data_IF_625503127353
#
_entry.id   IF_625503127353
#
_cell.length_a   1.000
_cell.length_b   1.000
_cell.length_c   1.000
_cell.angle_alpha   90.00
_cell.angle_beta   90.00
_cell.angle_gamma   90.00
#
_symmetry.space_group_name_H-M   'P 1'
#
loop_
_entity.id
_entity.type
_entity.pdbx_description
1 polymer ?
#
# COMPACT_ATOMS: atom_id res chain seq x y z
N UNK A 1 -18.06 -0.93 0.42
CA UNK A 1 -16.73 -1.18 0.83
C UNK A 1 -16.71 -2.30 -0.70
N UNK A 2 -15.76 -2.05 -1.23
CA UNK A 2 -15.53 -2.73 -2.22
C UNK A 2 -14.35 -3.28 -2.11
N UNK A 3 -13.91 -4.36 -2.30
CA UNK A 3 -12.86 -5.58 -1.79
C UNK A 3 -12.22 -6.14 -3.03
N UNK A 4 -11.26 -6.20 -3.25
CA UNK A 4 -10.30 -6.28 -4.90
C UNK A 4 -9.59 -7.36 -4.30
N UNK A 5 -9.46 -8.89 -5.05
CA UNK A 5 -8.85 -10.02 -4.63
C UNK A 5 -9.15 -11.10 -5.70
N UNK A 6 -7.94 -11.99 -5.72
CA UNK A 6 -8.18 -13.32 -6.20
C UNK A 6 -6.90 -13.88 -5.50
N UNK A 7 -7.67 -15.51 -5.53
CA UNK A 7 -7.02 -16.55 -5.12
C UNK A 7 -5.51 -16.85 -5.37
N UNK A 8 -5.57 -16.76 -6.85
CA UNK A 8 -4.04 -16.56 -7.12
C UNK A 8 -3.04 -16.60 -6.47
N UNK A 9 -3.32 -15.14 -5.89
CA UNK A 9 -2.24 -14.76 -4.85
C UNK A 9 -1.46 -15.41 -3.77
N UNK A 10 -1.97 -16.35 -3.77
CA UNK A 10 -1.75 -17.39 -2.80
C UNK A 10 -1.18 -18.64 -3.09
N UNK A 11 -0.93 -18.31 -4.67
CA UNK A 11 -0.03 -19.65 -5.09
C UNK A 11 1.60 -19.84 -4.60
N UNK A 12 1.96 -18.99 -4.06
CA UNK A 12 3.43 -18.31 -3.96
C UNK A 12 3.77 -18.46 -2.79
N UNK A 13 4.91 -18.82 -2.19
CA UNK A 13 5.28 -18.80 -0.58
C UNK A 13 6.83 -19.24 -0.31
N UNK A 14 7.45 -19.02 0.87
CA UNK A 14 8.70 -19.47 1.01
C UNK A 14 8.36 -19.76 2.30
N UNK A 15 9.15 -20.96 2.80
CA UNK A 15 9.40 -21.30 4.32
C UNK A 15 9.89 -20.30 4.90
N UNK A 16 9.02 -20.24 6.32
CA UNK A 16 9.19 -18.76 7.45
C UNK A 16 9.68 -17.34 6.85
N UNK A 17 9.16 -16.97 5.61
CA UNK A 17 8.84 -16.08 5.20
C UNK A 17 7.57 -15.13 5.40
N UNK A 18 7.33 -13.92 5.83
CA UNK A 18 6.82 -13.41 6.79
C UNK A 18 5.41 -12.97 5.96
N UNK A 19 5.92 -12.12 4.17
CA UNK A 19 4.73 -12.29 3.69
C UNK A 19 4.52 -13.64 2.63
N UNK A 20 3.90 -13.55 3.27
CA UNK A 20 2.80 -15.32 3.30
C UNK A 20 1.68 -15.65 2.61
N UNK A 21 0.84 -16.09 2.25
CA UNK A 21 -0.46 -16.33 2.01
C UNK A 21 -1.34 -16.19 2.68
N UNK A 22 -1.34 -16.58 3.95
CA UNK A 22 -2.32 -16.52 5.30
C UNK A 22 -2.65 -14.87 5.61
N UNK A 23 -1.90 -13.91 5.09
CA UNK A 23 -2.18 -12.50 5.20
C UNK A 23 -3.49 -12.12 4.11
N UNK A 24 -3.80 -12.93 3.10
CA UNK A 24 -5.03 -12.74 2.29
C UNK A 24 -5.71 -13.35 2.98
N UNK A 25 -5.82 -15.26 2.75
CA UNK A 25 -6.62 -15.60 2.97
C UNK A 25 -7.12 -16.07 4.66
N UNK A 26 -6.48 -15.69 5.26
CA UNK A 26 -7.40 -15.51 6.85
C UNK A 26 -7.83 -14.18 7.10
N UNK A 27 -7.31 -13.01 6.31
CA UNK A 27 -8.61 -11.67 6.32
C UNK A 27 -9.46 -11.92 5.44
N UNK A 28 -9.40 -12.22 4.31
CA UNK A 28 -10.66 -12.78 3.15
C UNK A 28 -11.79 -13.51 4.03
N UNK A 29 -11.00 -14.54 5.05
CA UNK A 29 -12.23 -15.26 5.93
C UNK A 29 -12.88 -14.41 6.69
N UNK A 30 -12.09 -13.49 7.54
CA UNK A 30 -12.68 -12.95 8.71
C UNK A 30 -13.84 -11.94 7.51
N UNK A 31 -13.45 -10.84 6.76
CA UNK A 31 -14.02 -10.19 5.80
C UNK A 31 -15.16 -10.62 5.34
N UNK A 32 -15.18 -12.27 4.87
CA UNK A 32 -16.84 -12.75 4.84
C UNK A 32 -17.35 -12.89 5.34
N UNK A 33 -17.09 -13.38 7.06
CA UNK A 33 -18.04 -13.43 7.89
C UNK A 33 -18.26 -12.35 8.91
N UNK A 34 -17.86 -11.12 8.78
CA UNK A 34 -18.37 -9.70 9.25
C UNK A 34 -19.58 -9.29 8.47
N UNK A 35 -20.31 -8.81 9.70
CA UNK A 35 -21.42 -8.14 9.25
C UNK A 35 -21.84 -6.44 10.02
N UNK A 36 -20.72 -6.04 9.64
CA UNK A 36 -20.72 -4.60 10.60
C UNK A 36 -20.68 -3.49 9.45
N UNK A 37 -20.29 -4.02 8.07
CA UNK A 37 -20.90 -3.01 6.92
C UNK A 37 -20.56 -4.33 6.07
N UNK A 38 -21.35 -3.57 4.52
CA UNK A 38 -21.65 -4.73 3.52
C UNK A 38 -20.87 -4.39 2.66
N UNK A 39 -19.87 -5.59 2.11
CA UNK A 39 -18.42 -5.72 0.64
C UNK A 39 -19.11 -6.14 -0.55
N UNK A 40 -18.50 -5.90 -1.21
CA UNK A 40 -18.77 -6.13 -2.55
C UNK A 40 -17.33 -6.44 -3.38
N UNK A 41 -17.08 -8.03 -3.32
CA UNK A 41 -15.97 -8.85 -4.02
C UNK A 41 -15.97 -8.32 -5.50
N UNK A 42 -13.99 -8.03 -6.06
CA UNK A 42 -14.01 -7.96 -7.31
C UNK A 42 -12.93 -8.28 -7.89
N UNK A 43 -12.52 -8.52 -8.75
CA UNK A 43 -11.51 -9.31 -9.50
C UNK A 43 -10.64 -7.91 -9.91
N UNK A 44 -9.85 -8.14 -9.65
CA UNK A 44 -8.33 -7.30 -10.28
C UNK A 44 -8.79 -6.70 -12.23
N UNK A 45 -8.35 -6.03 -12.72
CA UNK A 45 -7.71 -5.93 -13.84
C UNK A 45 -7.04 -6.47 -14.55
N UNK A 46 -6.95 -7.13 -16.16
CA UNK A 46 -5.60 -7.15 -16.55
C UNK A 46 -4.95 -6.13 -16.83
N UNK A 47 -3.65 -6.66 -16.54
CA UNK A 47 -2.71 -5.72 -16.71
C UNK A 47 -1.30 -5.67 -17.69
N UNK A 48 -1.01 -4.99 -18.66
CA UNK A 48 -0.42 -4.95 -19.74
C UNK A 48 1.40 -4.68 -19.63
N UNK A 49 2.41 -4.90 -20.51
CA UNK A 49 3.17 -4.27 -19.96
C UNK A 49 3.75 -3.08 -20.00
N UNK A 50 2.75 -2.32 -21.25
CA UNK A 50 2.83 -0.74 -20.78
C UNK A 50 2.18 0.02 -19.61
N UNK A 51 1.23 -0.85 -19.01
CA UNK A 51 0.94 -0.36 -17.87
C UNK A 51 2.03 -0.25 -16.60
N UNK A 52 3.23 -1.61 -16.84
CA UNK A 52 3.71 -1.71 -15.76
C UNK A 52 4.99 -0.48 -16.00
N UNK A 53 5.23 -0.62 -17.29
CA UNK A 53 6.04 0.76 -17.97
C UNK A 53 5.70 2.76 -17.78
N UNK A 54 4.82 2.14 -17.22
CA UNK A 54 4.31 3.55 -16.44
C UNK A 54 5.44 4.22 -15.76
N UNK A 55 5.78 3.56 -14.60
CA UNK A 55 6.36 3.65 -13.55
C UNK A 55 7.83 2.69 -13.47
N UNK A 56 7.78 1.94 -13.96
CA UNK A 56 9.60 0.75 -14.42
C UNK A 56 9.61 0.95 -15.71
N UNK A 57 11.34 0.79 -15.65
CA UNK A 57 11.98 0.41 -16.93
C UNK A 57 11.37 -0.74 -17.72
N UNK A 58 12.14 -0.81 -18.98
CA UNK A 58 11.64 -2.12 -19.65
C UNK A 58 13.12 -3.15 -19.18
N UNK A 59 13.73 -2.71 -18.54
CA UNK A 59 15.15 -3.90 -18.00
C UNK A 59 14.62 -4.31 -16.60
N UNK A 60 14.14 -3.66 -16.00
CA UNK A 60 13.32 -4.30 -14.86
C UNK A 60 12.43 -4.98 -14.99
N UNK A 61 11.36 -4.82 -15.74
CA UNK A 61 10.46 -5.30 -16.36
C UNK A 61 10.45 -6.95 -16.82
N UNK A 62 11.91 -6.81 -17.89
CA UNK A 62 12.31 -8.22 -17.94
C UNK A 62 12.47 -9.00 -17.03
N UNK A 63 13.44 -8.61 -15.78
CA UNK A 63 14.10 -8.97 -15.03
C UNK A 63 12.87 -9.46 -14.39
N UNK A 64 11.96 -8.90 -13.52
CA UNK A 64 10.99 -9.69 -12.96
C UNK A 64 10.34 -10.83 -13.61
N UNK A 65 10.12 -11.10 -15.11
CA UNK A 65 9.80 -11.39 -15.82
C UNK A 65 10.71 -12.86 -16.07
N UNK A 66 11.99 -13.01 -15.81
CA UNK A 66 12.59 -13.68 -16.27
C UNK A 66 13.81 -14.55 -15.13
N UNK A 67 13.87 -13.70 -13.64
CA UNK A 67 14.60 -14.26 -12.82
C UNK A 67 14.70 -15.53 -12.25
N UNK A 68 15.13 -16.22 -11.93
CA UNK A 68 15.63 -17.47 -11.03
C UNK A 68 16.09 -17.47 -9.68
N UNK A 69 16.34 -16.18 -9.94
CA UNK A 69 17.49 -15.92 -8.14
C UNK A 69 16.89 -14.83 -7.68
N UNK A 70 16.51 -14.49 -6.67
CA UNK A 70 16.42 -13.47 -5.15
C UNK A 70 16.85 -11.73 -5.67
N UNK A 71 15.86 -11.11 -5.88
CA UNK A 71 15.92 -9.56 -6.14
C UNK A 71 16.77 -8.91 -5.15
N UNK A 72 16.59 -9.53 -3.85
CA UNK A 72 17.61 -8.86 -2.87
C UNK A 72 17.16 -10.07 -1.80
N UNK A 73 18.15 -9.73 -0.80
CA UNK A 73 18.05 -10.97 0.42
C UNK A 73 16.61 -11.07 1.05
N UNK A 74 15.79 -10.50 0.70
CA UNK A 74 14.37 -10.29 1.48
C UNK A 74 13.31 -10.48 0.00
N UNK A 75 13.34 -10.50 -1.05
CA UNK A 75 12.52 -10.63 -2.12
C UNK A 75 13.05 -11.75 -3.14
N UNK A 76 12.52 -13.12 -2.74
CA UNK A 76 12.65 -14.66 -4.05
C UNK A 76 11.85 -14.05 -4.81
N UNK A 77 12.98 -14.90 -6.00
CA UNK A 77 12.27 -15.12 -7.15
C UNK A 77 10.97 -16.32 -7.14
N UNK A 78 9.80 -15.95 -6.87
CA UNK A 78 8.88 -17.09 -7.16
C UNK A 78 8.80 -17.73 -8.27
N UNK A 79 8.14 -18.87 -8.72
CA UNK A 79 7.90 -19.10 -9.76
C UNK A 79 6.50 -18.35 -10.42
N UNK A 80 6.58 -17.67 -11.35
CA UNK A 80 5.36 -17.00 -11.89
C UNK A 80 5.30 -15.34 -11.33
N UNK A 81 6.01 -14.95 -10.68
CA UNK A 81 6.04 -14.20 -9.70
C UNK A 81 5.18 -13.09 -10.35
N UNK A 82 6.22 -12.46 -11.50
CA UNK A 82 5.75 -11.46 -12.36
C UNK A 82 3.99 -11.20 -13.04
N UNK A 83 3.56 -12.34 -12.96
CA UNK A 83 1.47 -12.80 -13.25
C UNK A 83 1.38 -12.55 -11.47
N UNK A 84 1.56 -12.81 -10.59
CA UNK A 84 0.89 -12.58 -9.71
C UNK A 84 1.37 -10.72 -9.02
N UNK A 85 2.48 -10.45 -9.26
CA UNK A 85 2.74 -8.80 -9.38
C UNK A 85 1.72 -7.89 -10.22
N UNK A 86 1.26 -8.66 -11.42
CA UNK A 86 0.63 -7.85 -12.13
C UNK A 86 -0.98 -7.58 -11.62
N UNK A 87 -1.51 -8.75 -11.42
CA UNK A 87 -2.29 -8.84 -10.27
C UNK A 87 -2.60 -8.02 -9.93
N UNK A 88 -1.93 -7.85 -8.63
CA UNK A 88 -1.63 -7.04 -7.62
C UNK A 88 -1.76 -5.63 -7.87
N UNK A 89 -1.20 -5.01 -9.16
CA UNK A 89 -1.37 -3.57 -9.90
C UNK A 89 -2.67 -3.62 -10.51
N UNK A 90 -3.11 -5.01 -11.14
CA UNK A 90 -4.27 -5.02 -11.65
C UNK A 90 -6.18 -4.38 -10.32
N UNK A 91 -5.31 -5.04 -9.51
CA UNK A 91 -6.57 -4.68 -7.78
C UNK A 91 -6.16 -3.18 -7.64
N UNK A 92 -5.30 -2.85 -7.92
CA UNK A 92 -4.90 -1.16 -7.34
C UNK A 92 -5.44 -0.63 -8.57
N UNK A 93 -5.52 -0.94 -10.19
CA UNK A 93 -6.20 0.26 -11.17
C UNK A 93 -7.51 -0.31 -11.01
N UNK A 94 -8.35 -1.11 -10.41
CA UNK A 94 -9.41 -1.52 -9.96
C UNK A 94 -10.42 -0.65 -8.70
N UNK A 95 -9.31 -0.59 -7.93
CA UNK A 95 -9.56 0.24 -6.87
C UNK A 95 -9.56 1.57 -6.86
N UNK A 96 -8.87 2.05 -7.98
CA UNK A 96 -8.97 3.73 -8.49
C UNK A 96 -9.65 3.85 -9.35
N UNK A 97 -10.42 2.77 -10.31
CA UNK A 97 -11.85 3.28 -11.19
C UNK A 97 -12.56 3.06 -10.19
N UNK A 98 -12.99 2.36 -8.76
CA UNK A 98 -14.13 2.16 -8.44
C UNK A 98 -14.04 3.59 -7.50
N UNK A 99 -12.70 3.97 -7.20
CA UNK A 99 -12.95 5.61 -6.17
C UNK A 99 -13.10 6.83 -7.28
N UNK A 100 -12.71 6.79 -8.50
CA UNK A 100 -13.48 7.50 -9.20
C UNK A 100 -14.35 7.59 -9.81
N UNK A 101 -15.25 6.63 -8.97
CA UNK A 101 -17.23 6.91 -9.48
C UNK A 101 -17.50 7.34 -8.05
N UNK A 102 -16.73 7.54 -6.75
CA UNK A 102 -16.85 7.98 -5.55
C UNK A 102 -17.14 6.59 -4.23
N UNK A 103 -16.94 5.44 -5.04
CA UNK A 103 -16.89 4.35 -4.67
C UNK A 103 -15.40 3.80 -3.46
N UNK A 104 -15.67 3.79 -2.30
CA UNK A 104 -14.77 3.23 -1.65
C UNK A 104 -13.95 1.98 -2.10
N UNK A 105 -12.37 1.82 -2.13
CA UNK A 105 -12.43 0.90 -2.39
C UNK A 105 -10.76 0.47 -1.80
N UNK A 106 -10.73 -1.40 -1.37
CA UNK A 106 -9.40 -1.80 -0.81
C UNK A 106 -9.20 -2.53 -2.23
N UNK A 107 -7.50 -2.91 -1.95
CA UNK A 107 -7.07 -4.03 -3.18
C UNK A 107 -6.11 -4.52 -1.45
N UNK A 108 -6.67 -6.00 -1.55
CA UNK A 108 -6.38 -6.80 -0.66
C UNK A 108 -5.99 -8.32 -1.22
N UNK A 109 -4.61 -8.20 -1.86
CA UNK A 109 -3.88 -8.33 -2.57
C UNK A 109 -2.22 -8.38 -2.34
N UNK A 110 -1.57 -9.49 -2.63
CA UNK A 110 -0.06 -9.64 -2.82
C UNK A 110 0.60 -10.20 -4.06
N UNK A 111 1.83 -9.27 -4.30
CA UNK A 111 2.78 -8.96 -3.24
C UNK A 111 2.78 -7.19 -3.27
N UNK A 112 3.13 -6.60 -2.11
CA UNK A 112 3.35 -5.25 -1.95
C UNK A 112 3.28 -4.47 -2.76
N UNK A 113 4.07 -3.21 -2.80
CA UNK A 113 4.47 -2.50 -3.76
C UNK A 113 5.28 -1.38 -3.52
N UNK A 114 5.30 -0.91 -2.32
CA UNK A 114 6.02 0.41 -2.35
C UNK A 114 7.41 0.28 -2.29
N UNK A 115 8.44 -0.71 -1.71
CA UNK A 115 9.16 -0.81 -1.50
C UNK A 115 10.16 -0.51 -3.42
N UNK A 116 9.09 -1.06 -4.35
CA UNK A 116 9.90 -1.33 -5.83
C UNK A 116 10.12 -0.26 -6.33
N UNK A 117 11.66 0.22 -6.24
CA UNK A 117 11.68 1.39 -7.58
C UNK A 117 11.91 1.03 -9.06
N UNK A 118 12.00 2.39 -9.77
CA UNK A 118 12.09 2.11 -11.15
C UNK A 118 12.39 0.70 -12.29
N UNK A 119 13.56 0.53 -10.99
CA UNK A 119 14.53 -0.05 -11.95
C UNK A 119 14.90 -1.37 -10.89
N UNK A 120 14.39 -1.62 -9.77
CA UNK A 120 14.83 -2.42 -8.47
C UNK A 120 13.69 -3.00 -7.89
N UNK A 121 13.45 -4.73 -7.79
CA UNK A 121 12.26 -5.29 -6.88
C UNK A 121 13.48 -5.40 -5.34
N UNK A 122 12.57 -5.30 -3.82
CA UNK A 122 13.02 -5.27 -2.74
C UNK A 122 11.88 -4.92 -1.55
N UNK A 123 12.21 -5.35 -1.12
CA UNK A 123 11.37 -5.33 0.56
C UNK A 123 9.57 -5.93 0.17
N UNK A 124 10.15 -7.57 -0.49
CA UNK A 124 8.84 -8.26 -0.71
C UNK A 124 8.12 -7.30 -2.20
N UNK A 125 8.24 -6.45 -2.90
CA UNK A 125 8.10 -5.44 -3.81
C UNK A 125 8.31 -5.72 -4.49
N UNK A 126 7.66 -5.85 -6.07
CA UNK A 126 8.47 -6.58 -7.80
C UNK A 126 8.14 -5.77 -8.49
N UNK A 127 6.89 -5.08 -8.46
CA UNK A 127 6.36 -3.70 -9.16
C UNK A 127 5.78 -2.49 -8.18
N UNK A 128 5.70 -1.66 -8.09
CA UNK A 128 5.10 -0.44 -7.40
C UNK A 128 3.98 -0.49 -7.64
N UNK A 129 2.84 -0.94 -7.26
CA UNK A 129 1.30 -0.78 -7.36
C UNK A 129 0.83 0.42 -7.07
N UNK A 130 0.98 1.46 -6.12
CA UNK A 130 0.60 2.62 -5.85
C UNK A 130 0.99 3.36 -6.89
N UNK A 131 2.14 3.33 -7.18
CA UNK A 131 3.16 4.87 -8.18
C UNK A 131 2.00 4.55 -9.16
N UNK A 132 2.21 3.07 -10.27
CA UNK A 132 1.02 2.83 -11.15
C UNK A 132 -0.42 3.20 -10.95
N UNK A 133 -0.89 3.09 -9.89
CA UNK A 133 -2.00 3.71 -9.96
C UNK A 133 -2.07 5.06 -9.70
N UNK A 134 -1.11 5.80 -9.39
CA UNK A 134 -1.01 7.11 -9.20
C UNK A 134 -0.93 8.02 -10.66
N UNK A 135 0.09 7.47 -11.37
CA UNK A 135 0.53 7.82 -12.47
C UNK A 135 -0.92 7.69 -13.59
N UNK A 136 -1.21 6.55 -13.17
CA UNK A 136 -2.56 6.23 -13.95
C UNK A 136 -3.99 6.97 -13.78
N UNK A 137 -4.01 7.25 -12.36
CA UNK A 137 -5.14 8.46 -11.86
C UNK A 137 -4.89 9.56 -12.52
N UNK A 138 -3.85 10.18 -13.15
CA UNK A 138 -3.68 11.32 -13.27
C UNK A 138 -3.92 11.41 -14.84
N UNK A 139 -3.41 10.19 -15.59
CA UNK A 139 -3.55 10.25 -17.14
C UNK A 139 -5.49 9.68 -17.36
N UNK A 140 -5.96 9.54 -16.19
CA UNK A 140 -7.45 9.47 -16.22
C UNK A 140 -8.08 10.58 -15.53
N UNK A 141 -7.85 11.95 -15.86
CA UNK A 141 -8.42 12.83 -15.29
C UNK A 141 -8.21 13.44 -13.73
N UNK A 142 -7.66 12.56 -12.93
CA UNK A 142 -7.43 12.55 -11.99
C UNK A 142 -5.86 13.83 -11.65
N UNK A 143 -6.48 14.89 -11.56
CA UNK A 143 -4.95 16.26 -12.21
C UNK A 143 -4.03 16.35 -10.96
N UNK A 144 -4.47 16.47 -9.95
CA UNK A 144 -3.82 16.33 -8.47
C UNK A 144 -3.88 15.51 -7.98
N UNK A 145 -3.16 14.04 -7.48
CA UNK A 145 -3.33 12.77 -6.48
C UNK A 145 -2.37 12.98 -5.56
N UNK A 146 -2.90 12.25 -4.42
CA UNK A 146 -1.88 12.41 -3.25
C UNK A 146 -1.54 10.96 -2.90
N UNK A 147 -0.51 10.61 -2.37
CA UNK A 147 -0.27 9.74 -1.60
C UNK A 147 -0.08 9.62 -0.42
N UNK A 148 -1.14 8.52 0.19
CA UNK A 148 -0.64 8.58 2.31
C UNK A 148 -0.25 7.72 2.20
N UNK A 149 1.23 7.08 2.69
CA UNK A 149 1.54 5.85 3.15
C UNK A 149 1.52 5.83 4.55
N UNK A 150 1.18 4.97 5.54
CA UNK A 150 1.23 4.36 6.87
C UNK A 150 1.70 3.39 7.09
N UNK A 151 2.68 2.73 5.78
CA UNK A 151 3.39 1.53 6.07
C UNK A 151 4.83 2.21 7.01
N UNK A 152 4.91 1.30 8.24
CA UNK A 152 5.69 1.60 9.24
C UNK A 152 7.48 1.34 8.45
N UNK A 153 7.50 1.42 7.24
CA UNK A 153 8.58 1.39 6.66
C UNK A 153 8.54 2.15 5.51
N UNK A 154 9.50 3.25 4.90
CA UNK A 154 10.06 4.28 4.31
C UNK A 154 8.97 3.23 2.48
N UNK A 155 8.57 4.18 2.14
CA UNK A 155 8.08 3.42 0.86
C UNK A 155 9.12 4.27 0.06
N UNK A 156 10.40 4.10 -0.29
CA UNK A 156 11.36 4.58 -0.86
C UNK A 156 11.43 4.25 -1.96
N UNK A 157 10.44 3.23 -3.25
CA UNK A 157 10.02 2.84 -4.46
C UNK A 157 9.09 4.26 -4.29
N UNK A 158 8.32 3.99 -4.11
CA UNK A 158 7.15 5.19 -4.11
C UNK A 158 7.94 6.36 -4.17
N UNK A 159 8.72 7.18 -3.66
CA UNK A 159 9.40 8.26 -3.26
C UNK A 159 10.53 8.04 -4.79
N UNK A 160 10.89 7.42 -4.91
CA UNK A 160 11.65 7.31 -6.54
C UNK A 160 11.42 7.55 -7.41
N UNK A 161 10.16 7.22 -7.24
CA UNK A 161 8.93 7.17 -8.87
C UNK A 161 8.37 8.28 -8.31
N UNK A 162 7.65 8.93 -7.82
CA UNK A 162 7.14 9.94 -8.09
C UNK A 162 7.58 11.33 -7.32
N UNK A 163 9.02 11.56 -6.87
CA UNK A 163 9.71 12.48 -6.54
C UNK A 163 9.76 13.86 -7.74
N UNK A 164 9.88 14.76 -7.49
CA UNK A 164 9.37 15.76 -8.73
C UNK A 164 8.19 15.87 -9.56
N UNK A 165 7.41 14.85 -9.71
CA UNK A 165 6.06 14.46 -10.56
C UNK A 165 5.07 16.04 -10.23
N UNK A 166 5.03 16.74 -11.28
CA UNK A 166 4.07 18.10 -10.88
C UNK A 166 2.46 17.15 -10.53
N UNK A 167 1.92 18.37 -10.05
CA UNK A 167 0.47 17.89 -9.35
C UNK A 167 0.33 16.20 -8.89
N UNK A 168 1.28 15.82 -8.27
CA UNK A 168 1.46 14.30 -6.93
C UNK A 168 2.46 15.23 -5.75
N UNK A 169 1.85 14.65 -5.05
CA UNK A 169 1.99 14.65 -3.58
C UNK A 169 2.54 13.17 -2.85
N UNK A 170 3.11 12.88 -2.49
CA UNK A 170 3.72 12.04 -0.87
C UNK A 170 3.86 12.27 0.14
N UNK A 171 2.76 11.47 0.97
CA UNK A 171 2.47 11.79 2.08
C UNK A 171 3.31 10.49 2.55
N UNK A 172 4.75 10.41 3.48
CA UNK A 172 5.39 9.04 4.13
C UNK A 172 4.99 9.35 5.56
N UNK A 173 4.56 7.74 6.99
CA UNK A 173 4.92 7.87 7.78
C UNK A 173 5.01 6.82 8.69
N UNK A 174 6.61 6.95 8.71
CA UNK A 174 7.68 5.82 8.64
C UNK A 174 8.43 5.40 10.16
N UNK A 175 9.22 4.91 10.55
CA UNK A 175 10.13 4.70 11.70
C UNK A 175 11.26 4.93 11.14
N UNK A 176 12.00 5.52 11.57
CA UNK A 176 13.54 5.96 11.29
C UNK A 176 14.19 5.96 12.58
N UNK A 177 15.35 5.36 12.23
CA UNK A 177 16.07 4.45 11.47
C UNK A 177 15.26 3.10 11.64
N UNK A 178 15.18 2.70 10.12
CA UNK A 178 14.61 1.53 10.09
C UNK A 178 14.93 0.81 8.65
N UNK A 179 14.76 -0.25 8.04
CA UNK A 179 14.28 -0.72 6.21
C UNK A 179 13.73 0.28 6.02
N UNK A 180 14.24 0.84 4.58
CA UNK A 180 15.32 0.50 3.93
C UNK A 180 16.54 1.07 4.20
N UNK A 181 16.14 1.81 5.56
CA UNK A 181 17.49 2.66 5.91
C UNK A 181 17.83 4.60 4.93
N UNK A 182 16.54 4.57 4.25
CA UNK A 182 16.16 5.77 3.23
C UNK A 182 15.08 6.82 4.42
N UNK A 183 14.66 7.62 3.65
CA UNK A 183 13.48 8.46 3.68
C UNK A 183 13.76 9.70 4.73
N UNK A 184 15.07 9.89 5.86
CA UNK A 184 15.82 10.69 6.72
C UNK A 184 15.36 12.46 6.74
N UNK A 185 15.27 12.73 5.74
CA UNK A 185 14.82 13.90 5.15
C UNK A 185 13.34 14.37 3.93
N UNK A 186 13.09 15.27 3.98
CA UNK A 186 11.32 15.33 2.66
C UNK A 186 12.01 15.64 2.07
N UNK A 187 11.67 15.76 0.56
CA UNK A 187 12.78 16.05 -0.88
C UNK A 187 11.26 16.46 -1.86
N UNK A 188 11.14 17.48 -2.17
CA UNK A 188 10.42 18.23 -3.59
C UNK A 188 8.89 17.95 -2.84
N UNK A 189 7.95 17.16 -3.32
CA UNK A 189 6.79 16.73 -3.22
C UNK A 189 6.43 15.63 -2.35
N UNK A 190 8.05 14.83 -2.16
CA UNK A 190 7.90 13.99 -0.96
C UNK A 190 7.80 14.30 0.83
N UNK A 191 6.72 14.13 1.67
CA UNK A 191 6.64 14.62 2.84
C UNK A 191 6.81 13.09 3.77
N UNK A 192 8.26 13.28 3.95
CA UNK A 192 8.72 12.27 5.57
C UNK A 192 8.37 12.62 6.74
N UNK A 193 7.34 11.50 7.53
CA UNK A 193 7.09 12.10 9.13
C UNK A 193 8.05 10.83 9.38
N UNK A 194 9.28 11.09 10.46
CA UNK A 194 9.76 10.24 10.89
C UNK A 194 9.53 10.21 12.75
N UNK A 195 9.05 8.53 12.75
CA UNK A 195 9.18 8.15 14.17
C UNK A 195 10.26 6.93 14.57
N UNK A 196 10.59 7.59 16.06
CA UNK A 196 11.80 6.91 16.43
C UNK A 196 11.09 5.06 16.42
N UNK A 197 12.12 4.52 16.81
CA UNK A 197 11.83 3.25 17.48
C UNK A 197 11.36 3.29 18.61
N UNK A 198 9.80 2.95 18.56
CA UNK A 198 9.47 2.20 19.83
C UNK A 198 8.73 3.51 20.34
N UNK A 199 8.05 4.45 19.34
CA UNK A 199 7.33 5.49 19.38
C UNK A 199 5.27 4.95 19.68
N UNK A 200 5.31 5.83 20.93
CA UNK A 200 3.79 5.28 21.38
C UNK A 200 2.90 5.33 20.07
N UNK A 201 1.83 4.96 20.25
CA UNK A 201 0.38 5.39 19.72
C UNK A 201 -0.01 6.82 19.31
N UNK A 202 0.33 7.64 20.43
CA UNK A 202 -0.19 9.33 20.14
C UNK A 202 0.59 9.53 19.46
N UNK A 203 1.88 9.35 19.66
CA UNK A 203 3.21 10.29 18.91
C UNK A 203 2.75 9.81 17.17
N UNK A 204 2.68 8.51 16.84
CA UNK A 204 2.72 8.11 15.54
C UNK A 204 0.72 8.42 14.89
N UNK A 205 -0.16 8.79 15.69
CA UNK A 205 -0.73 9.29 15.21
C UNK A 205 -1.05 10.86 15.12
N UNK A 206 -0.05 11.11 16.17
CA UNK A 206 -0.18 12.85 15.58
C UNK A 206 0.51 13.08 14.63
N UNK A 207 1.88 12.25 13.86
CA UNK A 207 2.33 12.61 12.53
C UNK A 207 1.35 12.03 11.31
N UNK A 208 0.16 11.12 11.58
CA UNK A 208 0.00 11.22 10.61
C UNK A 208 -1.04 11.86 10.48
N UNK A 209 -1.81 12.80 12.17
CA UNK A 209 -2.41 13.69 11.95
C UNK A 209 -1.91 15.23 11.04
N UNK A 210 -0.64 15.56 11.14
CA UNK A 210 0.32 16.31 10.38
C UNK A 210 0.15 16.18 9.11
N UNK A 211 0.14 14.64 8.45
CA UNK A 211 0.45 14.60 7.33
C UNK A 211 -0.71 14.50 6.59
N UNK A 212 -1.70 14.25 6.77
CA UNK A 212 -3.24 14.98 6.57
C UNK A 212 -3.64 16.04 6.49
N UNK A 213 -3.09 17.00 6.86
CA UNK A 213 -3.20 18.73 7.44
C UNK A 213 -2.47 18.75 5.91
N UNK A 214 -1.35 18.72 5.65
CA UNK A 214 -0.75 19.03 4.14
C UNK A 214 -1.53 18.61 2.90
N UNK A 215 -1.93 16.67 3.01
CA UNK A 215 -2.96 16.20 2.40
C UNK A 215 -3.86 17.34 2.08
N UNK A 216 -4.26 17.73 2.83
CA UNK A 216 -5.87 18.32 2.99
C UNK A 216 -5.51 20.12 2.05
N UNK A 217 -4.40 20.58 2.45
CA UNK A 217 -3.68 21.97 2.01
C UNK A 217 -3.65 21.83 0.17
N UNK A 218 -2.99 20.29 0.53
CA UNK A 218 -2.62 20.58 -1.33
C UNK A 218 -3.70 20.54 -2.81
N UNK A 219 -5.22 20.08 -1.46
CA UNK A 219 -6.25 19.61 -2.38
C UNK A 219 -6.40 19.07 -3.44
N UNK A 220 -5.80 17.33 -2.98
CA UNK A 220 -5.90 16.30 -4.17
C UNK A 220 -7.31 15.98 -4.42
N UNK A 221 -7.59 15.78 -5.84
CA UNK A 221 -8.82 15.11 -6.70
C UNK A 221 -8.96 13.62 -5.88
N UNK A 222 -7.55 12.81 -5.54
CA UNK A 222 -7.95 11.65 -5.46
C UNK A 222 -6.65 11.09 -4.32
N UNK A 223 -6.99 10.20 -3.23
CA UNK A 223 -5.81 10.12 -2.43
C UNK A 223 -5.71 8.14 -2.36
N UNK A 224 -4.82 7.87 -2.87
CA UNK A 224 -4.48 6.88 -2.97
C UNK A 224 -3.86 6.38 -1.47
N UNK A 225 -3.81 5.28 -0.70
CA UNK A 225 -3.43 4.92 0.50
C UNK A 225 -2.74 3.36 0.53
N UNK A 226 -0.99 3.67 0.63
CA UNK A 226 -0.37 2.44 0.99
C UNK A 226 -1.11 1.88 2.33
N UNK A 227 -1.61 1.04 2.62
CA UNK A 227 -1.81 0.78 3.92
C UNK A 227 -1.26 -0.36 4.26
N UNK A 228 -0.41 -0.09 5.19
CA UNK A 228 0.63 -1.11 5.75
C UNK A 228 0.13 -1.26 7.42
N UNK A 229 0.44 -2.69 7.67
CA UNK A 229 -0.72 -2.75 9.58
C UNK A 229 0.27 -2.92 10.00
N UNK A 230 1.52 -2.99 9.86
CA UNK A 230 2.79 -3.60 10.44
C UNK A 230 3.13 -2.66 11.53
N UNK A 231 2.99 -1.16 11.63
CA UNK A 231 3.01 0.02 12.92
C UNK A 231 2.82 -1.05 14.30
N UNK A 232 1.94 -1.95 13.63
CA UNK A 232 0.74 -2.74 14.89
C UNK A 232 1.83 -3.02 16.15
N UNK A 233 1.83 -2.68 17.63
CA UNK A 233 2.42 -3.51 18.28
C UNK A 233 2.93 -4.87 18.46
N UNK A 234 2.52 -5.55 18.18
CA UNK A 234 2.79 -7.05 17.86
C UNK A 234 3.24 -7.24 16.63
N UNK A 235 3.53 -6.89 15.46
CA UNK A 235 4.35 -7.20 14.34
C UNK A 235 5.71 -7.30 14.69
N UNK A 236 5.70 -8.30 14.10
CA UNK A 236 7.40 -8.94 14.51
C UNK A 236 8.47 -8.27 13.16
N UNK A 237 8.46 -7.31 12.50
CA UNK A 237 9.36 -6.57 11.63
C UNK A 237 9.70 -4.91 11.97
N UNK A 238 8.52 -4.63 13.26
CA UNK A 238 9.04 -3.00 13.42
C UNK A 238 8.37 -2.64 15.22
N UNK A 239 8.49 -2.02 15.43
CA UNK A 239 8.65 -1.61 17.05
C UNK A 239 7.93 -0.66 17.31
N UNK A 240 6.75 -0.83 16.28
CA UNK A 240 5.95 0.76 17.02
C UNK A 240 4.21 0.26 18.07
N UNK A 241 3.63 1.34 18.08
CA UNK A 241 2.97 1.21 19.67
C UNK A 241 1.25 1.34 19.07
N UNK A 242 1.41 0.54 17.75
CA UNK A 242 -0.22 1.03 17.33
C UNK A 242 -1.24 0.19 17.94
N UNK A 243 -2.29 0.36 18.02
CA UNK A 243 -2.94 -1.07 18.36
C UNK A 243 -4.71 -0.98 17.41
N UNK A 244 -5.26 -1.66 17.60
CA UNK A 244 -6.58 -2.20 16.56
C UNK A 244 -6.92 -0.90 16.15
N UNK A 245 -7.40 -0.43 17.61
CA UNK A 245 -8.11 1.05 17.69
C UNK A 245 -7.61 2.29 16.53
N UNK A 246 -5.98 2.02 16.42
CA UNK A 246 -5.80 3.39 15.91
C UNK A 246 -6.09 3.15 14.07
N UNK A 247 -5.91 1.71 13.86
CA UNK A 247 -6.41 1.44 12.33
C UNK A 247 -8.08 2.20 12.19
N UNK A 248 -8.74 1.85 13.09
CA UNK A 248 -9.61 2.22 12.63
C UNK A 248 -10.12 3.78 12.83
N UNK A 249 -9.19 4.10 13.30
CA UNK A 249 -9.08 6.04 13.63
C UNK A 249 -8.40 6.49 12.25
N UNK A 250 -7.42 5.48 11.75
CA UNK A 250 -6.78 5.94 10.17
C UNK A 250 -8.35 5.84 9.38
N UNK A 251 -8.54 4.91 9.23
CA UNK A 251 -9.66 4.83 8.57
C UNK A 251 -10.78 5.97 8.14
N UNK A 252 -11.18 6.70 9.34
CA UNK A 252 -12.18 7.47 9.68
C UNK A 252 -11.45 8.92 9.85
N UNK A 253 -10.06 9.16 9.79
CA UNK A 253 -9.70 10.32 9.32
C UNK A 253 -9.87 10.74 7.83
N UNK A 254 -9.15 9.27 7.24
CA UNK A 254 -9.33 9.41 5.94
C UNK A 254 -10.63 9.18 5.00
N UNK A 255 -11.53 8.91 5.48
CA UNK A 255 -12.74 8.98 5.21
C UNK A 255 -13.21 10.67 5.20
N UNK A 256 -13.26 10.83 6.39
CA UNK A 256 -13.18 12.72 6.81
C UNK A 256 -13.20 13.82 5.83
N UNK A 257 -11.57 13.06 4.92
CA UNK A 257 -11.34 13.74 3.62
C UNK A 257 -12.46 14.32 2.57
N UNK A 258 -13.72 13.12 2.84
CA UNK A 258 -14.30 13.33 1.40
C UNK A 258 -14.13 13.40 0.24
N UNK A 259 -13.33 13.16 0.33
CA UNK A 259 -12.60 12.50 -1.45
C UNK A 259 -12.62 11.23 -2.21
N UNK A 260 -12.06 10.79 -3.38
CA UNK A 260 -12.23 9.65 -3.76
C UNK A 260 -11.21 9.00 -3.33
N UNK A 261 -11.12 8.03 -2.52
CA UNK A 261 -9.86 7.45 -1.99
C UNK A 261 -9.68 5.40 -2.47
N UNK A 262 -8.70 5.02 -2.81
CA UNK A 262 -8.28 3.61 -3.08
C UNK A 262 -7.21 3.62 -2.16
N UNK A 263 -7.13 2.51 -1.24
CA UNK A 263 -6.26 1.94 -0.41
C UNK A 263 -5.77 0.30 -1.04
N UNK A 264 -4.34 0.40 -0.95
CA UNK A 264 -3.63 -0.93 -1.46
C UNK A 264 -3.29 -1.19 -0.50
N UNK A 265 -3.30 -2.59 0.22
CA UNK A 265 -2.20 -3.56 1.17
C UNK A 265 -0.99 -3.46 0.66
N UNK A 266 -0.14 -3.09 1.92
CA UNK A 266 1.01 -3.15 2.02
C UNK A 266 1.76 -3.88 2.59
N UNK A 267 2.45 -3.66 4.09
CA UNK A 267 3.00 -4.51 5.35
C UNK A 267 1.77 -4.92 6.31
N UNK A 268 2.18 -5.52 7.36
CA UNK A 268 1.87 -5.86 8.10
C UNK A 268 1.55 -7.87 8.24
N UNK A 269 2.62 -7.91 9.58
CA UNK A 269 2.91 -9.87 9.63
C UNK A 269 2.32 -9.99 10.90
N UNK A 270 2.11 -9.94 11.49
CA UNK A 270 1.72 -10.17 12.21
C UNK A 270 -0.10 -10.71 12.30
N UNK A 271 -0.25 -12.02 13.41
CA UNK A 271 -1.26 -13.28 13.16
C UNK A 271 -2.53 -12.14 13.38
N UNK A 272 -2.17 -10.78 13.69
CA UNK A 272 -4.06 -9.72 14.41
C UNK A 272 -3.55 -8.96 12.76
N UNK A 273 -3.27 -9.17 11.55
CA UNK A 273 -3.76 -8.79 10.39
C UNK A 273 -4.95 -8.55 10.00
N UNK A 274 -5.77 -9.50 9.55
CA UNK A 274 -7.18 -9.52 9.72
C UNK A 274 -8.26 -8.72 10.55
N UNK A 275 -7.89 -8.61 11.95
CA UNK A 275 -8.81 -7.73 12.65
C UNK A 275 -8.28 -6.07 12.40
N UNK A 276 -7.00 -5.82 12.12
CA UNK A 276 -6.03 -4.83 11.90
C UNK A 276 -7.41 -4.24 10.71
N UNK A 277 -7.15 -4.73 9.14
CA UNK A 277 -7.59 -4.66 7.78
C UNK A 277 -9.20 -4.28 8.64
N UNK A 278 -9.71 -5.36 9.14
CA UNK A 278 -11.15 -4.96 9.28
C UNK A 278 -11.48 -3.71 10.41
N UNK A 279 -10.33 -3.44 11.25
CA UNK A 279 -11.01 -2.31 12.35
C UNK A 279 -10.24 -0.99 11.34
N UNK A 280 -9.47 -1.02 9.68
CA UNK A 280 -9.78 0.38 9.26
C UNK A 280 -10.30 0.32 8.39
N UNK A 281 -11.20 -0.83 7.95
CA UNK A 281 -11.88 -0.39 6.79
C UNK A 281 -13.22 -0.30 7.34
N UNK A 282 -13.78 -0.80 8.47
CA UNK A 282 -14.93 0.17 9.31
C UNK A 282 -14.65 1.23 9.74
N UNK A 283 -13.57 1.96 9.97
CA UNK A 283 -13.38 3.05 10.22
C UNK A 283 -13.74 3.91 8.69
N UNK A 284 -13.15 3.30 7.90
CA UNK A 284 -13.29 4.26 6.37
C UNK A 284 -14.37 3.68 5.75
N UNK A 285 -15.63 2.90 6.40
CA UNK A 285 -16.71 2.73 5.88
C UNK A 285 -17.89 4.16 6.40
N UNK A 286 -17.16 4.41 7.92
CA UNK A 286 -17.61 5.26 8.14
C UNK A 286 -18.84 4.34 9.44
N UNK A 287 -18.48 3.29 10.28
CA UNK A 287 -19.24 2.26 11.38
C UNK A 287 -18.16 2.47 12.59
#
# INVERSE_FOLDING_TARGET
MNVITDARCLEYSAPDHPERPERISKTAELLRKQKDYPIVWHEPFPVDDHTILIAHDEAHLNHVKTATEAFSNDTPAYKNIAEHARRSVGAGLKAVHLAKRGELAFSLMRPPGHHATRNHAMGFCYFNNIAIAALTAQRHGMRRVAVFDFDVHHGNGTEAILKGRPNVLVVDIHQYPAYPGTGGDSEDNCHNYLLSPKASSEEYIAECAEGLKVLKKFRPHMVLVSAGFDAYKNDPLAQQGLEVKDFHWLGREIRSLGLPVASLLEGGYSDALPELIHAYLKGLSGH
#
